data_IF_951677602085
#
_entry.id   IF_951677602085
#
_cell.length_a   1.000
_cell.length_b   1.000
_cell.length_c   1.000
_cell.angle_alpha   90.00
_cell.angle_beta   90.00
_cell.angle_gamma   90.00
#
_symmetry.space_group_name_H-M   'P 1'
#
loop_
_entity.id
_entity.type
_entity.pdbx_description
1 polymer ?
#
# COMPACT_ATOMS: atom_id res chain seq x y z
N UNK A 1 2.66 -15.82 16.44
CA UNK A 1 1.52 -15.76 16.45
C UNK A 1 0.46 -16.13 15.13
N UNK A 2 0.89 -17.36 14.88
CA UNK A 2 0.19 -18.02 13.46
C UNK A 2 -1.62 -18.91 13.97
N UNK A 3 -1.95 -18.24 15.27
CA UNK A 3 -3.04 -19.03 15.55
C UNK A 3 -4.06 -18.43 15.55
N UNK A 4 -3.92 -17.25 15.14
CA UNK A 4 -5.14 -16.16 15.23
C UNK A 4 -5.82 -16.52 13.55
N UNK A 5 -7.30 -16.51 13.68
CA UNK A 5 -7.27 -16.80 11.94
C UNK A 5 -6.82 -15.16 11.25
N UNK A 6 -7.20 -15.31 9.83
CA UNK A 6 -7.27 -13.48 9.58
C UNK A 6 -8.63 -13.84 8.98
N UNK A 7 -9.63 -12.86 9.63
CA UNK A 7 -11.10 -12.70 8.89
C UNK A 7 -10.81 -11.19 8.89
N UNK A 8 -12.35 -10.85 8.14
CA UNK A 8 -12.38 -9.54 7.68
C UNK A 8 -13.53 -9.29 8.80
N UNK A 9 -13.83 -7.91 9.04
CA UNK A 9 -14.89 -7.65 10.27
C UNK A 9 -16.15 -8.24 10.07
N UNK A 10 -17.15 -8.64 10.99
CA UNK A 10 -18.34 -8.56 10.78
C UNK A 10 -19.02 -8.26 11.72
N UNK A 11 -20.39 -7.48 11.75
CA UNK A 11 -21.47 -7.17 12.90
C UNK A 11 -21.94 -8.73 13.65
N UNK A 12 -22.10 -9.46 13.00
CA UNK A 12 -22.38 -10.63 13.31
C UNK A 12 -21.64 -11.48 14.10
N UNK A 13 -20.28 -11.56 13.66
CA UNK A 13 -19.31 -12.23 14.21
C UNK A 13 -19.41 -11.48 15.54
N UNK A 14 -18.92 -10.17 15.54
CA UNK A 14 -18.79 -9.54 16.98
C UNK A 14 -19.54 -9.77 18.05
N UNK A 15 -20.96 -9.71 17.95
CA UNK A 15 -22.14 -10.20 18.39
C UNK A 15 -21.92 -11.39 19.49
N UNK A 16 -21.64 -12.03 18.74
CA UNK A 16 -20.65 -13.51 19.39
C UNK A 16 -19.90 -13.49 19.81
N UNK A 17 -18.57 -13.18 19.51
CA UNK A 17 -17.52 -13.01 20.86
C UNK A 17 -17.34 -12.57 21.91
N UNK A 18 -18.53 -12.13 22.48
CA UNK A 18 -19.50 -11.48 23.49
C UNK A 18 -18.42 -10.57 24.31
N UNK A 19 -17.78 -9.60 23.00
CA UNK A 19 -17.29 -8.35 23.25
C UNK A 19 -17.95 -7.29 23.85
N UNK A 20 -17.76 -6.31 24.50
CA UNK A 20 -18.91 -5.17 24.36
C UNK A 20 -19.20 -4.14 23.47
N UNK A 21 -20.36 -4.16 23.45
CA UNK A 21 -21.74 -3.14 22.30
C UNK A 21 -20.72 -2.40 22.18
N UNK A 22 -20.65 -1.65 20.74
CA UNK A 22 -20.01 -0.04 20.23
C UNK A 22 -20.56 1.39 21.30
N UNK A 23 -21.18 0.88 21.83
CA UNK A 23 -21.72 2.08 22.71
C UNK A 23 -21.41 1.94 24.10
N UNK A 24 -20.47 0.92 24.47
CA UNK A 24 -19.98 0.57 25.76
C UNK A 24 -18.53 1.56 25.85
N UNK A 25 -19.09 1.96 27.18
CA UNK A 25 -17.85 2.87 27.48
C UNK A 25 -16.42 2.44 27.88
N UNK A 26 -16.65 1.00 28.04
CA UNK A 26 -15.24 0.48 27.59
C UNK A 26 -13.74 0.55 26.02
N UNK A 27 -14.98 0.80 25.24
CA UNK A 27 -14.19 1.22 23.87
C UNK A 27 -13.69 2.82 24.20
N UNK A 28 -14.22 3.68 25.09
CA UNK A 28 -14.09 5.15 25.31
C UNK A 28 -12.37 5.06 26.14
N UNK A 29 -12.82 3.96 26.91
CA UNK A 29 -11.57 3.88 28.39
C UNK A 29 -10.33 3.31 27.27
N UNK A 30 -10.38 2.31 26.52
CA UNK A 30 -9.56 1.99 25.62
C UNK A 30 -9.33 2.99 24.62
N UNK A 31 -9.67 4.44 24.11
CA UNK A 31 -9.54 5.33 23.22
C UNK A 31 -8.61 6.05 24.38
N UNK A 32 -9.04 6.59 24.94
CA UNK A 32 -8.28 7.42 26.51
C UNK A 32 -7.22 6.93 26.81
N UNK A 33 -6.87 5.67 26.63
CA UNK A 33 -5.43 4.76 26.88
C UNK A 33 -4.45 4.79 25.91
N UNK A 34 -4.56 5.14 25.14
CA UNK A 34 -4.36 5.22 23.21
C UNK A 34 -3.38 6.61 22.90
N UNK A 35 -4.62 7.91 23.53
CA UNK A 35 -4.43 8.90 23.84
C UNK A 35 -2.82 9.67 23.96
N UNK A 36 -2.52 9.06 24.92
CA UNK A 36 -0.66 8.81 25.47
C UNK A 36 0.04 8.74 24.02
N UNK A 37 0.86 10.30 24.13
CA UNK A 37 1.80 10.09 23.29
C UNK A 37 3.04 8.84 23.09
N UNK A 38 3.07 7.97 24.08
CA UNK A 38 4.11 7.35 24.87
C UNK A 38 4.13 5.82 23.19
N UNK A 39 2.81 5.42 23.16
CA UNK A 39 2.52 4.47 22.02
C UNK A 39 2.42 5.29 20.29
N UNK A 40 2.71 6.34 20.44
CA UNK A 40 3.48 6.51 18.79
C UNK A 40 4.78 6.99 18.85
N UNK A 41 5.57 7.25 19.92
CA UNK A 41 7.10 7.57 19.71
C UNK A 41 7.83 6.73 19.03
N UNK A 42 8.31 6.62 18.23
CA UNK A 42 9.36 5.99 17.40
C UNK A 42 10.12 4.76 18.00
N UNK A 43 11.09 5.87 18.82
CA UNK A 43 11.64 5.13 19.90
C UNK A 43 11.41 4.14 20.81
N UNK A 44 9.84 3.63 21.15
CA UNK A 44 9.16 2.75 21.94
C UNK A 44 9.49 1.68 21.27
N UNK A 45 9.96 1.65 20.37
CA UNK A 45 10.07 -0.05 19.46
C UNK A 45 11.11 -0.31 19.80
N UNK A 46 12.29 0.16 19.96
CA UNK A 46 13.60 -0.47 21.21
C UNK A 46 13.29 -0.32 22.05
N UNK A 47 12.53 0.61 22.72
CA UNK A 47 12.41 0.53 24.65
C UNK A 47 11.95 -0.82 24.92
N UNK A 48 10.46 -1.31 23.82
CA UNK A 48 10.29 -2.62 23.93
C UNK A 48 10.59 -3.80 23.36
N UNK A 49 11.27 -3.82 22.18
CA UNK A 49 11.72 -4.85 21.21
C UNK A 49 12.65 -5.45 21.76
N UNK A 50 13.81 -4.33 22.41
CA UNK A 50 15.43 -4.98 22.51
C UNK A 50 15.11 -5.26 24.24
N UNK A 51 13.94 -5.29 24.68
CA UNK A 51 13.92 -5.75 26.18
C UNK A 51 13.78 -7.53 26.03
N UNK A 52 14.73 -7.84 27.46
CA UNK A 52 14.83 -9.15 27.71
C UNK A 52 14.02 -10.02 28.68
N UNK A 53 12.94 -8.87 29.27
CA UNK A 53 12.44 -9.50 29.61
C UNK A 53 10.76 -8.91 29.27
N UNK A 54 9.46 -9.58 29.03
CA UNK A 54 8.25 -8.90 28.94
C UNK A 54 7.82 -7.39 29.31
N UNK A 55 7.75 -6.29 29.25
CA UNK A 55 7.63 -5.05 29.59
C UNK A 55 6.66 -4.88 30.55
N UNK A 56 6.54 -4.30 31.71
CA UNK A 56 4.86 -3.56 32.04
C UNK A 56 4.61 -2.89 31.80
N UNK A 57 3.40 -2.30 31.72
CA UNK A 57 2.54 -1.32 31.11
C UNK A 57 2.00 -1.07 32.82
N UNK A 58 2.90 0.21 32.95
CA UNK A 58 2.07 1.13 34.69
C UNK A 58 0.92 1.98 33.86
N UNK A 59 -0.29 1.99 34.27
CA UNK A 59 -1.40 3.59 33.98
C UNK A 59 -1.79 3.24 35.37
N UNK A 60 -2.12 4.93 35.63
CA UNK A 60 -2.28 5.14 37.04
C UNK A 60 -1.66 4.05 37.86
N UNK A 61 -2.23 3.32 38.89
CA UNK A 61 -2.59 2.56 40.08
C UNK A 61 -2.23 1.02 39.33
N UNK A 62 -2.43 0.79 37.77
CA UNK A 62 -2.75 -0.52 37.33
C UNK A 62 -1.50 -1.03 36.61
N UNK A 63 -1.54 -2.35 36.38
CA UNK A 63 0.44 -3.03 36.18
C UNK A 63 -0.03 -4.14 35.42
N UNK A 64 -0.05 -3.67 33.92
CA UNK A 64 -0.16 -4.80 33.15
C UNK A 64 0.92 -5.34 31.67
N UNK A 65 0.54 -6.72 31.92
CA UNK A 65 2.01 -7.34 31.01
C UNK A 65 1.85 -6.91 29.82
N UNK A 66 2.74 -6.38 28.85
CA UNK A 66 2.81 -6.23 27.65
C UNK A 66 2.51 -7.36 26.51
N UNK A 67 2.66 -8.67 26.63
CA UNK A 67 2.22 -9.52 26.08
C UNK A 67 1.13 -9.77 25.46
N UNK A 68 0.49 -9.64 26.77
CA UNK A 68 -1.40 -9.46 26.58
C UNK A 68 -1.84 -7.94 25.69
N UNK A 69 -1.37 -7.20 25.87
CA UNK A 69 -1.72 -5.91 24.91
C UNK A 69 -1.40 -5.95 22.94
N UNK A 70 -0.33 -7.09 23.11
CA UNK A 70 0.66 -7.26 22.00
C UNK A 70 -0.56 -8.25 21.20
N UNK A 71 -1.07 -9.56 21.99
CA UNK A 71 -1.91 -10.41 21.49
C UNK A 71 -3.11 -9.60 20.99
N UNK A 72 -4.12 -8.80 21.82
CA UNK A 72 -5.13 -8.06 21.50
C UNK A 72 -4.63 -6.96 20.54
N UNK A 73 -3.41 -6.49 20.30
CA UNK A 73 -3.53 -5.83 18.71
C UNK A 73 -3.47 -6.79 17.58
N UNK A 74 -2.76 -7.45 17.88
CA UNK A 74 -2.79 -8.71 16.59
C UNK A 74 -3.77 -9.21 16.37
N UNK A 75 -4.50 -9.90 17.40
CA UNK A 75 -6.19 -10.34 17.29
C UNK A 75 -7.30 -9.73 16.24
N UNK A 76 -7.18 -7.84 17.22
CA UNK A 76 -8.12 -7.25 16.36
C UNK A 76 -7.66 -6.96 15.09
N UNK A 77 -6.30 -6.59 14.72
CA UNK A 77 -6.18 -6.68 12.98
C UNK A 77 -6.05 -7.89 12.54
N UNK A 78 -6.01 -9.19 13.07
CA UNK A 78 -6.09 -10.48 12.07
C UNK A 78 -7.93 -10.65 12.00
N UNK A 79 -8.74 -9.72 12.78
CA UNK A 79 -10.05 -10.19 12.63
C UNK A 79 -10.75 -8.78 11.84
N UNK A 80 -9.74 -7.87 11.54
CA UNK A 80 -10.35 -6.72 10.47
C UNK A 80 -11.10 -5.23 11.34
N UNK A 81 -10.76 -5.21 12.82
CA UNK A 81 -11.35 -4.54 13.26
C UNK A 81 -10.55 -2.99 13.67
N UNK A 82 -9.32 -3.07 13.01
CA UNK A 82 -8.37 -1.85 12.72
C UNK A 82 -8.63 -0.89 11.84
N UNK A 83 -9.93 -1.41 10.98
CA UNK A 83 -10.70 -0.28 10.13
C UNK A 83 -11.55 0.34 10.56
N UNK A 84 -11.98 0.14 11.83
CA UNK A 84 -13.18 0.69 12.61
C UNK A 84 -12.83 1.98 13.01
N UNK A 85 -13.91 3.31 13.38
CA UNK A 85 -13.77 4.16 14.03
C UNK A 85 -13.60 4.21 15.06
N UNK A 86 -14.14 2.85 15.77
CA UNK A 86 -14.00 2.71 17.56
C UNK A 86 -12.54 2.47 17.84
N UNK A 87 -12.32 1.66 17.21
CA UNK A 87 -10.84 1.35 17.47
C UNK A 87 -9.61 1.92 17.27
N UNK A 88 -8.71 2.31 18.79
CA UNK A 88 -7.79 3.43 18.28
C UNK A 88 -7.15 3.24 17.53
N UNK A 89 -5.94 3.92 16.28
CA UNK A 89 -5.44 3.64 15.37
C UNK A 89 -3.99 3.38 15.64
N UNK A 90 -3.65 4.39 17.00
CA UNK A 90 -2.21 3.96 17.54
C UNK A 90 -2.05 1.89 18.27
N UNK A 91 -3.34 1.41 18.31
CA UNK A 91 -3.60 -0.08 18.68
C UNK A 91 -2.20 -0.99 17.21
N UNK A 92 -2.12 -0.31 16.10
CA UNK A 92 -1.06 -0.96 15.17
C UNK A 92 0.08 -0.59 15.38
N UNK A 93 0.65 0.77 15.99
CA UNK A 93 1.68 0.21 16.85
C UNK A 93 2.32 -0.36 17.61
N UNK A 94 1.13 -0.87 18.47
CA UNK A 94 1.28 -2.38 19.58
C UNK A 94 1.84 -3.76 18.83
N UNK A 95 0.42 -3.64 17.38
CA UNK A 95 0.85 -5.04 16.46
C UNK A 95 2.30 -4.93 15.84
N UNK A 96 2.85 -3.55 15.44
CA UNK A 96 4.13 -3.77 14.59
C UNK A 96 5.31 -4.00 16.06
N UNK A 97 5.41 -3.16 17.20
CA UNK A 97 6.11 -3.43 18.04
C UNK A 97 6.12 -5.16 18.31
N UNK A 98 5.36 -5.54 18.75
CA UNK A 98 5.07 -7.33 19.10
C UNK A 98 5.30 -8.21 18.04
N UNK A 99 4.93 -7.65 16.70
CA UNK A 99 5.53 -8.40 15.57
C UNK A 99 7.43 -8.12 15.67
N UNK A 100 7.67 -7.35 15.36
CA UNK A 100 9.19 -7.37 15.67
C UNK A 100 9.67 -7.98 17.03
N UNK A 101 9.05 -7.66 18.13
CA UNK A 101 9.94 -8.44 19.67
C UNK A 101 9.42 -10.22 19.03
N UNK A 102 8.71 -10.34 18.95
CA UNK A 102 8.49 -11.95 18.47
C UNK A 102 9.08 -12.40 17.75
N UNK A 103 9.04 -11.80 16.26
CA UNK A 103 10.20 -12.07 15.61
C UNK A 103 11.76 -12.65 16.10
N UNK A 104 11.64 -14.54 15.39
CA UNK A 104 13.32 -15.11 15.91
C UNK A 104 14.04 -14.76 14.99
N UNK A 105 14.13 -13.82 13.87
CA UNK A 105 14.98 -13.08 13.19
C UNK A 105 15.39 -11.89 12.67
N UNK A 106 16.15 -11.36 12.02
CA UNK A 106 16.89 -9.88 11.82
C UNK A 106 15.71 -9.59 11.08
N UNK A 107 15.89 -7.83 11.41
CA UNK A 107 14.65 -7.15 9.94
C UNK A 107 15.30 -6.40 9.17
N UNK A 108 15.55 -6.41 8.08
CA UNK A 108 16.54 -5.41 7.44
C UNK A 108 15.60 -3.70 7.23
N UNK A 109 16.50 -2.41 7.39
CA UNK A 109 16.40 -1.80 7.66
C UNK A 109 15.00 -1.23 6.68
N UNK A 110 15.01 -1.50 4.83
CA UNK A 110 13.51 -0.75 4.59
C UNK A 110 12.48 -1.81 5.21
N UNK A 111 12.09 -3.01 5.63
CA UNK A 111 11.00 -3.62 6.48
C UNK A 111 10.62 -2.75 7.87
N UNK A 112 11.61 -2.24 8.67
CA UNK A 112 11.66 -1.54 9.71
C UNK A 112 11.10 0.14 9.20
N UNK A 113 11.33 0.82 8.15
CA UNK A 113 11.04 2.31 7.59
C UNK A 113 9.49 1.65 7.39
N UNK A 114 9.28 0.55 6.55
CA UNK A 114 7.90 0.67 6.37
C UNK A 114 6.73 0.14 7.21
N UNK A 115 7.51 -0.61 8.20
CA UNK A 115 6.36 -0.76 9.21
C UNK A 115 6.22 0.02 10.29
N UNK A 116 6.95 1.18 10.55
CA UNK A 116 7.06 2.22 11.58
C UNK A 116 6.53 3.51 11.53
N UNK A 117 5.98 4.06 9.85
CA UNK A 117 5.29 4.99 9.21
C UNK A 117 4.93 5.64 10.29
N UNK A 118 3.85 4.87 10.71
CA UNK A 118 2.43 5.51 11.82
C UNK A 118 3.41 5.98 12.89
N UNK A 119 4.58 5.71 13.54
CA UNK A 119 5.12 6.27 14.59
C UNK A 119 5.74 7.61 14.28
N UNK A 120 5.76 8.58 15.68
CA UNK A 120 6.18 10.05 15.44
C UNK A 120 7.86 9.86 15.82
N UNK A 121 8.48 10.63 15.46
CA UNK A 121 9.67 11.40 15.85
C UNK A 121 9.27 12.96 16.25
N UNK A 122 10.04 13.53 17.04
CA UNK A 122 10.49 15.32 16.88
C UNK A 122 11.37 15.51 16.07
N UNK A 123 12.94 14.41 16.20
CA UNK A 123 13.45 15.14 14.98
C UNK A 123 13.39 13.97 13.95
N UNK A 124 12.78 14.22 12.69
CA UNK A 124 12.57 13.51 11.50
C UNK A 124 13.46 12.68 10.98
N UNK A 125 14.91 12.94 11.38
CA UNK A 125 15.76 12.05 10.84
C UNK A 125 15.99 10.55 12.07
N UNK A 126 15.08 10.56 13.24
CA UNK A 126 15.17 9.46 14.21
C UNK A 126 14.07 8.37 13.76
N UNK A 127 13.58 9.12 12.38
CA UNK A 127 12.62 7.89 11.93
C UNK A 127 13.59 6.91 11.00
N UNK A 128 14.71 7.18 10.88
CA UNK A 128 15.81 5.80 10.84
C UNK A 128 16.76 5.97 12.01
N UNK A 129 16.94 6.73 12.59
CA UNK A 129 18.13 6.29 13.94
C UNK A 129 17.67 5.67 15.05
N UNK A 130 16.37 5.96 14.66
CA UNK A 130 15.63 4.57 15.90
C UNK A 130 15.48 3.57 15.61
N UNK A 131 15.76 3.02 14.37
CA UNK A 131 15.47 1.95 13.77
C UNK A 131 17.14 1.05 13.78
N UNK A 132 17.99 1.67 13.30
CA UNK A 132 19.53 0.97 13.56
C UNK A 132 19.79 -0.24 14.54
N UNK A 133 19.20 0.11 16.09
CA UNK A 133 19.27 -0.93 17.16
C UNK A 133 18.72 -2.10 16.73
N UNK A 134 18.21 -2.06 16.12
CA UNK A 134 17.07 -3.10 15.84
C UNK A 134 17.44 -4.22 13.59
N UNK A 135 18.39 -3.27 13.26
CA UNK A 135 18.49 -3.29 11.73
C UNK A 135 19.38 -4.37 11.70
N UNK A 136 19.68 -5.10 10.99
CA UNK A 136 20.60 -5.97 10.65
C UNK A 136 21.91 -5.83 10.04
N UNK A 137 22.16 -4.32 9.00
CA UNK A 137 22.92 -3.94 8.82
C UNK A 137 23.62 -2.89 9.93
N UNK A 138 23.46 -2.72 11.14
CA UNK A 138 23.94 -2.46 12.51
C UNK A 138 24.38 -3.59 13.27
N UNK A 139 24.09 -4.45 12.98
CA UNK A 139 24.39 -5.65 14.40
C UNK A 139 25.85 -5.56 14.48
N UNK A 140 26.82 -5.49 13.21
CA UNK A 140 28.35 -4.74 14.36
C UNK A 140 28.38 -3.21 14.29
N UNK A 141 28.72 -2.93 15.74
CA UNK A 141 29.00 -1.79 15.37
C UNK A 141 30.13 -1.04 15.06
N UNK A 142 31.21 -1.79 14.74
CA UNK A 142 32.15 -1.67 14.36
C UNK A 142 32.29 -1.57 12.84
N UNK A 143 31.39 -1.81 12.10
CA UNK A 143 31.32 -2.40 10.35
C UNK A 143 30.05 -1.76 10.09
N UNK A 144 29.04 -0.51 11.04
CA UNK A 144 28.15 -0.01 10.35
C UNK A 144 28.16 1.17 8.82
N UNK A 145 27.98 0.90 7.97
CA UNK A 145 27.80 1.82 6.76
C UNK A 145 27.74 3.06 7.07
N UNK A 146 28.71 3.61 5.76
CA UNK A 146 28.79 5.12 6.52
C UNK A 146 27.57 5.96 6.10
N UNK A 147 26.37 5.46 4.93
CA UNK A 147 25.33 5.80 5.37
C UNK A 147 24.39 5.90 5.84
N UNK A 148 24.22 5.22 6.85
CA UNK A 148 23.74 4.66 7.67
C UNK A 148 23.98 4.87 9.43
N UNK A 149 25.32 5.70 9.48
CA UNK A 149 26.04 6.29 10.79
C UNK A 149 25.13 7.32 11.29
N UNK A 150 24.56 7.61 12.13
CA UNK A 150 23.99 9.04 12.67
C UNK A 150 24.65 10.15 12.87
N UNK A 151 24.09 11.21 11.69
CA UNK A 151 24.46 12.16 11.76
C UNK A 151 23.63 13.27 11.81
N UNK A 152 23.32 14.21 13.27
CA UNK A 152 22.51 15.36 13.34
C UNK A 152 22.94 16.49 12.90
N UNK A 153 23.91 16.29 11.96
CA UNK A 153 24.41 17.99 11.22
C UNK A 153 23.77 17.68 9.81
N UNK A 154 23.64 16.96 9.10
CA UNK A 154 22.84 16.55 7.88
C UNK A 154 21.47 16.88 7.89
N UNK A 155 20.81 17.91 7.31
CA UNK A 155 19.54 18.10 6.75
C UNK A 155 19.01 16.63 6.19
N UNK A 156 17.33 16.82 7.04
CA UNK A 156 16.55 15.27 6.98
C UNK A 156 16.39 15.04 5.37
N UNK A 157 16.61 15.56 4.41
CA UNK A 157 16.34 15.30 3.05
C UNK A 157 17.48 14.63 2.95
N UNK A 158 18.56 14.99 2.80
CA UNK A 158 20.22 14.20 2.79
C UNK A 158 20.24 13.31 3.31
N UNK A 159 19.81 12.96 4.36
CA UNK A 159 19.76 11.60 5.26
C UNK A 159 18.69 10.63 4.57
N UNK A 160 17.48 11.03 3.99
CA UNK A 160 16.57 10.10 3.37
C UNK A 160 17.37 9.06 1.88
N UNK A 161 18.01 10.49 1.08
CA UNK A 161 18.60 10.45 -0.04
C UNK A 161 19.29 9.29 0.41
N UNK A 162 20.11 9.68 1.20
CA UNK A 162 21.51 8.69 1.61
C UNK A 162 21.50 7.28 2.11
N UNK A 163 20.35 7.38 2.77
CA UNK A 163 19.95 5.91 3.08
C UNK A 163 19.12 5.13 2.21
N UNK A 164 18.43 5.87 1.15
CA UNK A 164 17.24 5.04 0.00
C UNK A 164 18.67 4.70 -0.88
N UNK A 165 19.47 5.59 -0.93
CA UNK A 165 20.65 5.14 -2.03
C UNK A 165 21.28 3.97 -1.71
N UNK A 166 21.65 3.80 -0.37
CA UNK A 166 22.36 2.83 0.16
C UNK A 166 21.46 1.51 -0.16
N UNK A 167 19.95 1.17 0.68
CA UNK A 167 19.18 0.59 0.07
C UNK A 167 19.10 -0.52 -0.66
N UNK A 168 19.14 0.58 -2.11
CA UNK A 168 19.22 0.85 -3.48
C UNK A 168 20.24 -0.19 -4.27
N UNK A 169 22.15 0.47 -3.55
CA UNK A 169 22.72 -0.30 -3.76
C UNK A 169 22.82 -1.39 -3.13
N UNK A 170 23.03 -1.93 -1.89
CA UNK A 170 23.09 -2.89 -1.63
C UNK A 170 22.43 -3.86 -1.71
N UNK A 171 20.93 -3.28 -1.89
CA UNK A 171 19.80 -5.00 -1.85
C UNK A 171 19.20 -4.92 -3.47
N UNK A 172 19.22 -4.26 -4.07
CA UNK A 172 19.18 -3.93 -5.80
C UNK A 172 17.59 -4.35 -5.81
N UNK A 173 16.95 -3.67 -4.52
CA UNK A 173 15.12 -3.65 -4.82
C UNK A 173 14.57 -2.25 -5.00
N UNK A 174 13.41 -2.28 -5.52
CA UNK A 174 12.65 -0.99 -5.83
C UNK A 174 11.69 -0.91 -4.50
N UNK A 175 11.81 -2.35 -4.15
CA UNK A 175 10.74 -3.03 -3.02
C UNK A 175 9.88 -1.26 -2.28
N UNK A 176 11.83 -0.68 -1.96
CA UNK A 176 11.30 0.63 -0.82
C UNK A 176 11.04 2.09 -1.36
N UNK A 177 11.15 2.36 -2.50
CA UNK A 177 10.13 2.85 -3.14
C UNK A 177 8.61 3.37 -3.54
N UNK A 178 8.37 3.52 -1.87
CA UNK A 178 6.90 3.83 -1.19
C UNK A 178 7.04 4.86 -0.46
N UNK A 179 6.02 5.70 -0.68
CA UNK A 179 6.24 6.89 -0.15
C UNK A 179 6.39 7.70 -0.77
N UNK A 180 6.97 8.52 -2.31
CA UNK A 180 8.02 8.78 -2.62
C UNK A 180 7.16 10.22 -2.63
N UNK A 181 8.56 11.98 -2.38
CA UNK A 181 8.01 12.73 -1.87
C UNK A 181 7.67 13.40 -2.93
N UNK A 182 5.89 13.43 -2.56
CA UNK A 182 4.81 13.30 -4.05
C UNK A 182 5.31 14.99 -4.62
N UNK A 183 5.08 15.08 -5.91
CA UNK A 183 4.40 16.23 -6.60
C UNK A 183 3.96 17.16 -5.32
N UNK A 184 3.26 18.26 -5.49
CA UNK A 184 2.93 18.63 -3.99
C UNK A 184 1.37 18.61 -5.34
N UNK A 185 0.31 18.65 -3.97
CA UNK A 185 -1.00 18.62 -4.15
C UNK A 185 -1.49 19.43 -3.14
N UNK A 186 -2.76 19.68 -2.98
CA UNK A 186 -3.75 20.62 -2.93
C UNK A 186 -4.49 19.40 -1.62
N UNK A 187 -4.26 18.38 -1.47
CA UNK A 187 -5.10 17.64 -0.60
C UNK A 187 -4.66 17.50 1.24
N UNK A 188 -5.10 17.37 2.28
CA UNK A 188 -4.62 17.79 3.67
C UNK A 188 -4.01 16.40 4.13
N UNK A 189 -5.01 15.26 3.18
CA UNK A 189 -4.01 14.00 3.70
C UNK A 189 -2.86 13.13 3.46
N UNK A 190 -2.20 14.04 2.22
CA UNK A 190 -0.54 14.04 2.24
C UNK A 190 0.24 14.98 2.64
N UNK A 191 -0.43 15.79 3.66
CA UNK A 191 1.01 16.66 4.09
C UNK A 191 1.70 15.73 5.19
N UNK A 192 2.87 16.07 4.57
CA UNK A 192 3.68 15.71 5.82
C UNK A 192 4.42 17.13 6.73
N UNK A 193 4.13 16.89 8.20
CA UNK A 193 4.47 18.00 8.73
C UNK A 193 5.74 18.61 8.37
N UNK A 194 6.84 18.10 7.64
CA UNK A 194 7.93 18.87 6.94
C UNK A 194 8.08 18.41 5.20
N UNK A 195 7.60 19.85 4.42
CA UNK A 195 8.20 19.40 3.20
C UNK A 195 9.16 20.18 2.92
N UNK A 196 10.54 19.16 3.18
CA UNK A 196 11.57 19.48 2.74
C UNK A 196 11.64 19.75 1.10
N UNK A 197 12.41 21.08 0.58
CA UNK A 197 12.49 21.75 -0.91
C UNK A 197 13.51 20.40 -1.28
N UNK A 198 14.60 19.87 -0.52
CA UNK A 198 15.97 18.86 -1.23
C UNK A 198 15.62 17.89 -1.51
N UNK A 199 14.43 17.02 -0.85
CA UNK A 199 14.15 16.20 -1.63
C UNK A 199 13.41 15.61 -2.69
N UNK A 200 14.23 14.78 -3.75
CA UNK A 200 13.80 14.90 -4.95
C UNK A 200 12.52 13.92 -4.88
N UNK A 201 11.68 13.53 -6.13
CA UNK A 201 10.04 13.18 -6.14
C UNK A 201 10.60 11.10 -6.21
N UNK A 202 11.77 10.74 -6.30
CA UNK A 202 12.06 9.32 -6.17
C UNK A 202 11.86 8.98 -4.96
N UNK A 203 12.59 9.96 -3.76
CA UNK A 203 13.51 9.71 -2.71
C UNK A 203 12.17 9.32 -1.15
N UNK A 204 12.03 8.13 -1.19
CA UNK A 204 11.21 8.02 0.38
C UNK A 204 11.42 9.62 1.28
N UNK A 205 9.59 10.00 1.39
CA UNK A 205 9.73 10.62 2.49
C UNK A 205 8.95 10.09 4.15
N UNK A 206 10.09 9.78 5.22
CA UNK A 206 9.56 9.07 6.08
C UNK A 206 9.10 10.10 7.47
N UNK A 207 9.09 11.13 6.82
CA UNK A 207 8.31 12.41 7.81
C UNK A 207 7.50 11.70 8.53
N UNK A 208 7.00 12.69 10.00
CA UNK A 208 5.41 12.16 9.86
C UNK A 208 4.59 13.01 9.20
N UNK A 209 3.43 11.97 9.32
CA UNK A 209 2.45 12.45 8.50
C UNK A 209 1.26 13.20 9.18
N UNK A 210 0.56 14.29 8.92
CA UNK A 210 -0.26 15.32 9.44
C UNK A 210 -1.40 14.78 9.42
N UNK A 211 -2.10 13.32 8.77
CA UNK A 211 -2.92 12.43 8.70
C UNK A 211 -2.74 10.70 8.95
N UNK A 212 -3.01 10.58 10.05
CA UNK A 212 -2.64 8.98 10.31
C UNK A 212 -4.66 8.45 9.53
N UNK A 213 -3.83 8.16 8.25
CA UNK A 213 -5.14 7.25 7.65
C UNK A 213 -5.03 5.90 8.34
N UNK A 214 -6.23 5.47 8.32
CA UNK A 214 -6.67 3.97 8.33
C UNK A 214 -6.08 2.90 7.25
N UNK A 215 -6.43 1.90 7.35
CA UNK A 215 -5.32 1.02 7.36
C UNK A 215 -5.27 0.45 5.90
N UNK A 216 -4.97 1.42 4.95
CA UNK A 216 -5.29 1.02 3.15
C UNK A 216 -3.87 0.89 2.91
N UNK A 217 -3.83 -0.25 1.55
CA UNK A 217 -2.55 -0.49 1.04
C UNK A 217 -2.00 0.39 0.10
N UNK A 218 -1.14 1.31 0.43
CA UNK A 218 -0.16 2.66 -0.04
C UNK A 218 0.72 2.37 -0.71
N UNK A 219 1.02 1.03 -0.80
CA UNK A 219 2.22 0.16 -1.66
C UNK A 219 1.64 -1.20 -2.17
N UNK A 220 2.65 -1.51 -3.29
CA UNK A 220 2.21 -2.89 -3.59
C UNK A 220 3.34 -4.11 -3.06
N UNK A 221 4.23 -3.49 -2.43
CA UNK A 221 5.32 -4.11 -1.72
C UNK A 221 4.70 -4.45 0.02
N UNK A 222 5.68 -4.97 0.79
CA UNK A 222 5.04 -6.85 1.40
C UNK A 222 6.19 -6.56 2.49
N UNK A 223 5.48 -6.80 3.69
CA UNK A 223 6.66 -7.52 4.54
C UNK A 223 6.76 -9.11 4.56
N UNK A 224 7.66 -9.55 3.94
CA UNK A 224 7.75 -11.32 3.69
C UNK A 224 8.57 -11.29 5.03
N UNK A 225 8.20 -12.23 5.62
CA UNK A 225 8.85 -13.24 6.54
C UNK A 225 9.17 -14.16 6.23
N UNK A 226 10.15 -14.84 5.77
CA UNK A 226 10.36 -16.19 5.55
C UNK A 226 10.60 -17.17 6.10
N UNK A 227 10.62 -17.06 7.56
CA UNK A 227 10.93 -17.59 8.76
C UNK A 227 12.18 -17.72 9.24
N UNK A 228 12.77 -18.49 10.41
CA UNK A 228 13.76 -18.43 11.10
C UNK A 228 15.19 -18.39 10.18
N UNK A 229 15.22 -18.64 9.42
CA UNK A 229 16.31 -18.85 8.30
C UNK A 229 17.08 -17.79 7.62
N UNK A 230 15.73 -16.76 7.50
CA UNK A 230 15.92 -15.46 6.30
C UNK A 230 15.36 -14.38 7.02
N UNK A 231 16.14 -12.87 6.92
CA UNK A 231 15.68 -11.55 7.69
C UNK A 231 14.26 -11.40 7.09
N UNK A 232 13.16 -10.44 7.68
CA UNK A 232 12.15 -9.90 7.61
C UNK A 232 13.09 -8.50 6.48
N UNK A 233 12.24 -9.17 5.33
CA UNK A 233 12.60 -7.79 4.26
C UNK A 233 11.40 -6.87 3.22
N UNK A 234 11.12 -6.25 3.26
CA UNK A 234 10.39 -5.56 1.99
C UNK A 234 10.78 -5.83 0.86
N UNK A 235 9.31 -6.50 0.09
CA UNK A 235 9.60 -6.99 -1.39
C UNK A 235 8.41 -7.31 -1.90
N UNK A 236 7.99 -7.32 -3.40
CA UNK A 236 7.03 -7.21 -3.49
C UNK A 236 6.55 -9.06 -3.45
N UNK A 237 4.95 -9.06 -4.39
CA UNK A 237 4.32 -10.89 -4.09
C UNK A 237 5.41 -11.53 -5.19
N UNK A 238 5.18 -12.87 -4.70
CA UNK A 238 5.43 -13.68 -5.80
C UNK A 238 5.10 -13.76 -7.80
N UNK A 239 3.84 -13.41 -7.35
CA UNK A 239 3.17 -12.81 -8.60
C UNK A 239 3.35 -11.96 -9.14
N UNK A 240 3.98 -10.74 -8.57
CA UNK A 240 4.05 -9.70 -9.15
C UNK A 240 5.68 -9.49 -9.63
N UNK A 241 5.69 -9.54 -11.12
CA UNK A 241 7.08 -9.59 -11.68
C UNK A 241 7.44 -9.12 -13.22
N UNK A 242 7.16 -7.84 -13.03
CA UNK A 242 6.75 -6.52 -13.92
C UNK A 242 8.30 -6.44 -14.97
N UNK A 243 9.57 -6.78 -14.09
CA UNK A 243 10.63 -6.89 -13.97
C UNK A 243 11.47 -7.49 -13.33
N UNK A 244 11.11 -7.98 -12.61
CA UNK A 244 12.13 -7.87 -11.13
C UNK A 244 13.04 -9.30 -11.80
N UNK A 245 12.89 -10.15 -12.61
CA UNK A 245 13.82 -10.86 -12.99
C UNK A 245 15.10 -10.23 -13.70
N UNK A 246 14.77 -9.20 -14.05
CA UNK A 246 16.36 -7.73 -14.71
C UNK A 246 17.17 -7.57 -13.52
N UNK A 247 18.09 -7.57 -13.99
CA UNK A 247 18.94 -6.55 -12.82
C UNK A 247 18.60 -4.92 -12.93
N UNK A 248 18.67 -4.42 -11.52
CA UNK A 248 18.26 -2.94 -11.83
C UNK A 248 19.99 -2.21 -12.71
N UNK A 249 19.47 -1.62 -13.55
CA UNK A 249 20.99 -0.99 -14.29
C UNK A 249 20.80 0.78 -13.89
N UNK A 250 21.63 1.23 -12.77
CA UNK A 250 21.69 2.56 -12.70
C UNK A 250 23.18 3.29 -12.95
N UNK A 251 22.75 4.54 -13.53
CA UNK A 251 23.65 5.48 -14.27
C UNK A 251 24.19 6.27 -12.81
N UNK A 252 25.35 7.38 -13.67
CA UNK A 252 25.96 7.86 -12.95
C UNK A 252 24.97 8.58 -11.67
N UNK A 253 26.03 8.74 -10.47
CA UNK A 253 25.15 8.93 -9.34
C UNK A 253 26.08 10.43 -8.61
N UNK A 254 26.65 10.84 -9.36
CA UNK A 254 27.57 12.57 -9.47
C UNK A 254 26.60 13.34 -9.13
N UNK A 255 25.33 13.76 -9.22
CA UNK A 255 24.34 14.51 -8.39
C UNK A 255 23.28 13.53 -7.76
N UNK A 256 23.68 13.52 -6.30
CA UNK A 256 22.03 12.93 -5.73
C UNK A 256 20.88 13.11 -5.88
N UNK A 257 20.52 14.07 -5.90
CA UNK A 257 19.03 14.50 -6.69
C UNK A 257 18.40 13.87 -7.78
N UNK A 258 19.08 13.38 -8.78
CA UNK A 258 18.53 12.97 -9.75
C UNK A 258 19.05 11.52 -9.55
N UNK A 259 18.18 10.29 -9.33
CA UNK A 259 18.26 9.50 -9.93
C UNK A 259 18.33 8.75 -10.90
N UNK A 260 19.14 7.84 -11.86
CA UNK A 260 18.88 7.50 -13.28
C UNK A 260 19.11 5.91 -13.29
N UNK A 261 17.69 5.51 -13.98
CA UNK A 261 17.43 4.13 -14.19
C UNK A 261 17.18 3.64 -15.52
N UNK A 262 17.34 2.99 -16.16
CA UNK A 262 16.79 1.83 -17.27
C UNK A 262 15.13 1.66 -16.74
N UNK A 263 14.90 1.75 -18.04
CA UNK A 263 13.36 1.47 -18.31
C UNK A 263 12.72 1.31 -19.37
N UNK A 264 11.01 0.97 -19.21
CA UNK A 264 10.79 1.00 -20.68
C UNK A 264 9.48 1.68 -20.06
N UNK A 265 9.23 2.84 -21.31
CA UNK A 265 8.16 3.49 -21.76
C UNK A 265 7.09 2.62 -22.36
N UNK A 266 5.55 2.39 -21.21
CA UNK A 266 5.06 1.58 -22.26
C UNK A 266 3.80 1.67 -22.66
N UNK A 267 3.28 2.77 -22.15
CA UNK A 267 1.43 2.91 -22.15
C UNK A 267 1.76 5.06 -21.60
N UNK A 268 0.49 5.66 -21.94
CA UNK A 268 0.04 6.66 -21.26
C UNK A 268 -1.37 6.52 -20.76
N UNK A 269 -1.83 7.12 -19.34
CA UNK A 269 -2.87 7.31 -18.70
C UNK A 269 -3.96 8.39 -19.73
N UNK A 270 -4.98 7.75 -20.22
CA UNK A 270 -5.68 8.78 -20.52
C UNK A 270 -7.39 9.25 -20.00
N UNK A 271 -7.49 8.29 -18.79
CA UNK A 271 -8.79 8.53 -17.80
C UNK A 271 -8.12 7.94 -16.40
N UNK A 272 -8.63 8.42 -15.43
CA UNK A 272 -8.70 9.11 -14.21
C UNK A 272 -9.89 9.18 -13.29
N UNK A 273 -10.03 8.27 -12.44
CA UNK A 273 -11.18 8.43 -11.21
C UNK A 273 -10.47 8.01 -9.95
N UNK A 274 -11.01 9.21 -8.95
CA UNK A 274 -10.61 9.17 -7.86
C UNK A 274 -11.59 7.90 -7.10
N UNK A 275 -11.15 7.34 -6.00
CA UNK A 275 -12.21 6.88 -5.20
C UNK A 275 -12.56 7.59 -3.95
N UNK A 276 -14.24 7.76 -4.39
CA UNK A 276 -14.38 8.90 -2.63
C UNK A 276 -14.11 8.26 -1.91
N UNK A 277 -13.19 8.88 -1.01
CA UNK A 277 -12.92 8.38 0.56
C UNK A 277 -14.30 8.66 1.58
N UNK A 278 -15.47 9.18 1.23
CA UNK A 278 -16.03 9.61 2.70
C UNK A 278 -17.10 8.50 3.16
N UNK A 279 -15.93 7.80 4.16
CA UNK A 279 -16.25 7.29 5.26
C UNK A 279 -16.72 7.88 6.23
N UNK A 280 -17.12 9.19 6.14
CA UNK A 280 -17.16 10.19 6.86
C UNK A 280 -18.79 11.22 6.80
N UNK A 281 -19.53 10.15 6.63
CA UNK A 281 -20.75 10.38 7.29
C UNK A 281 -22.06 9.52 7.11
N UNK A 282 -22.85 8.93 7.95
CA UNK A 282 -24.20 7.99 7.67
C UNK A 282 -25.29 9.17 6.85
N UNK A 283 -24.73 10.25 6.60
CA UNK A 283 -25.96 11.47 6.89
C UNK A 283 -25.69 11.50 4.98
N UNK A 284 -26.81 11.15 4.41
CA UNK A 284 -27.17 11.16 2.81
C UNK A 284 -26.66 10.81 1.71
N UNK A 285 -27.36 9.33 1.71
CA UNK A 285 -27.40 8.41 0.54
C UNK A 285 -27.96 9.18 -0.82
N UNK A 286 -27.04 10.62 -1.54
CA UNK A 286 -27.57 10.89 -3.02
C UNK A 286 -26.16 10.05 -4.15
N UNK A 287 -25.38 9.89 -3.67
CA UNK A 287 -24.21 9.70 -4.57
C UNK A 287 -24.25 8.46 -5.20
N UNK A 288 -23.75 7.78 -6.16
CA UNK A 288 -23.53 6.43 -6.71
C UNK A 288 -22.45 5.63 -6.07
N UNK A 289 -22.68 4.28 -5.86
CA UNK A 289 -21.41 3.13 -5.18
C UNK A 289 -20.49 3.95 -5.53
N UNK A 290 -18.71 4.33 -5.00
CA UNK A 290 -18.00 4.44 -5.72
C UNK A 290 -17.28 3.85 -6.93
N UNK A 291 -17.63 2.60 -6.89
CA UNK A 291 -17.34 1.07 -7.43
C UNK A 291 -18.53 1.69 -8.86
N UNK A 292 -19.36 2.02 -8.73
CA UNK A 292 -20.37 2.05 -10.08
C UNK A 292 -19.59 3.34 -10.79
N UNK A 293 -19.26 4.25 -10.17
CA UNK A 293 -19.00 5.53 -11.11
C UNK A 293 -17.52 4.75 -11.82
N UNK A 294 -16.61 3.99 -11.40
CA UNK A 294 -15.81 3.26 -12.52
C UNK A 294 -15.96 2.18 -13.26
N UNK A 295 -16.80 2.12 -13.11
CA UNK A 295 -17.80 1.18 -14.20
C UNK A 295 -18.09 1.64 -15.36
N UNK A 296 -18.43 3.29 -15.37
CA UNK A 296 -18.81 4.15 -16.06
C UNK A 296 -17.81 4.59 -17.01
N UNK A 297 -17.05 5.02 -16.38
CA UNK A 297 -15.67 5.82 -16.33
C UNK A 297 -14.55 4.44 -17.52
N UNK A 298 -14.39 3.29 -16.89
CA UNK A 298 -14.13 2.29 -17.71
C UNK A 298 -14.53 1.62 -18.79
N UNK A 299 -16.07 1.61 -19.17
CA UNK A 299 -16.77 0.81 -19.97
C UNK A 299 -16.50 1.06 -21.49
N UNK A 300 -16.60 2.87 -21.89
CA UNK A 300 -15.86 3.11 -22.97
C UNK A 300 -14.62 2.57 -23.44
N UNK A 301 -13.81 2.64 -22.75
CA UNK A 301 -12.28 2.46 -22.95
C UNK A 301 -12.64 0.72 -23.37
N UNK A 302 -13.74 -0.40 -23.74
CA UNK A 302 -13.36 -1.64 -23.57
C UNK A 302 -12.77 -1.87 -25.26
N UNK A 303 -11.68 -2.72 -25.11
CA UNK A 303 -11.27 -3.10 -26.27
C UNK A 303 -11.98 -3.91 -27.09
N UNK A 304 -12.12 -3.31 -29.06
CA UNK A 304 -13.24 -4.26 -29.39
C UNK A 304 -12.98 -5.67 -29.41
N UNK A 305 -11.86 -6.12 -29.36
CA UNK A 305 -11.70 -7.20 -29.89
C UNK A 305 -11.12 -8.24 -28.55
N UNK A 306 -11.71 -7.31 -27.39
CA UNK A 306 -12.20 -8.31 -26.28
C UNK A 306 -13.13 -8.68 -25.49
N UNK A 307 -13.50 -9.71 -24.89
CA UNK A 307 -14.94 -10.38 -24.75
C UNK A 307 -15.07 -9.29 -23.30
N UNK A 308 -16.63 -9.23 -23.33
CA UNK A 308 -17.19 -8.66 -22.06
C UNK A 308 -16.84 -9.33 -20.65
N UNK A 309 -16.82 -10.43 -20.73
CA UNK A 309 -16.03 -11.45 -19.81
C UNK A 309 -14.63 -11.54 -19.26
N UNK A 310 -13.77 -11.25 -20.05
CA UNK A 310 -12.46 -11.08 -20.14
C UNK A 310 -11.86 -9.70 -19.54
N UNK A 311 -13.01 -8.72 -20.03
CA UNK A 311 -12.88 -7.22 -19.54
C UNK A 311 -13.19 -7.15 -18.55
N UNK A 312 -14.50 -7.51 -17.42
CA UNK A 312 -14.86 -8.00 -16.29
C UNK A 312 -13.64 -8.57 -15.69
N UNK A 313 -13.18 -9.51 -15.74
CA UNK A 313 -12.15 -10.42 -15.27
C UNK A 313 -10.87 -8.82 -15.03
N UNK A 314 -10.54 -8.38 -15.77
CA UNK A 314 -9.84 -7.29 -15.76
C UNK A 314 -9.71 -6.56 -15.20
N UNK A 315 -11.11 -5.83 -14.82
CA UNK A 315 -11.77 -5.34 -13.88
C UNK A 315 -11.54 -5.69 -12.45
N UNK A 316 -11.69 -6.86 -12.15
CA UNK A 316 -11.92 -7.57 -10.91
C UNK A 316 -10.49 -7.60 -10.75
N UNK A 317 -9.63 -8.11 -11.19
CA UNK A 317 -7.92 -8.16 -11.38
C UNK A 317 -7.48 -6.60 -10.61
N UNK A 318 -7.79 -5.49 -11.55
CA UNK A 318 -7.04 -4.18 -11.76
C UNK A 318 -7.92 -3.63 -9.59
N UNK A 319 -8.81 -3.97 -9.73
CA UNK A 319 -9.65 -2.99 -8.52
C UNK A 319 -8.89 -4.30 -7.14
N UNK A 320 -8.89 -5.32 -7.75
CA UNK A 320 -8.00 -5.89 -6.61
C UNK A 320 -6.82 -6.03 -6.26
N UNK A 321 -5.79 -5.42 -7.02
CA UNK A 321 -4.48 -5.70 -7.79
C UNK A 321 -4.38 -7.19 -7.74
N UNK A 322 -4.95 -8.60 -8.44
CA UNK A 322 -4.75 -9.57 -8.29
C UNK A 322 -4.62 -10.44 -6.99
N UNK A 323 -5.01 -9.41 -5.95
CA UNK A 323 -4.54 -10.05 -4.47
C UNK A 323 -5.65 -11.37 -3.90
N UNK A 324 -6.58 -11.80 -4.45
CA UNK A 324 -7.84 -12.69 -4.18
C UNK A 324 -6.86 -13.52 -3.15
N UNK A 325 -5.64 -14.09 -3.06
CA UNK A 325 -5.76 -15.32 -1.59
C UNK A 325 -5.57 -14.77 -0.55
N UNK A 326 -5.56 -12.83 0.01
CA UNK A 326 -6.03 -12.20 0.83
C UNK A 326 -7.45 -12.80 1.37
N UNK A 327 -7.86 -12.90 0.72
CA UNK A 327 -9.67 -13.25 0.88
C UNK A 327 -9.88 -15.00 1.05
N UNK A 328 -8.50 -15.73 0.86
CA UNK A 328 -8.54 -17.37 0.97
C UNK A 328 -9.55 -17.61 -0.52
N UNK A 329 -9.67 -16.75 -1.46
CA UNK A 329 -10.21 -16.51 -2.71
C UNK A 329 -9.28 -17.84 -3.87
N UNK A 330 -9.84 -18.14 -4.63
CA UNK A 330 -9.32 -18.52 -5.89
C UNK A 330 -9.33 -17.25 -7.03
N UNK A 331 -8.48 -17.02 -8.40
CA UNK A 331 -8.59 -16.26 -9.11
C UNK A 331 -10.15 -16.80 -9.75
N UNK A 332 -10.98 -17.84 -10.27
CA UNK A 332 -11.81 -18.08 -10.80
C UNK A 332 -13.07 -17.46 -9.59
N UNK A 333 -13.21 -17.78 -8.48
CA UNK A 333 -13.83 -17.19 -7.47
C UNK A 333 -14.16 -15.59 -6.91
N UNK A 334 -13.23 -15.14 -7.35
CA UNK A 334 -12.73 -13.42 -7.02
C UNK A 334 -13.35 -13.26 -8.48
N UNK A 335 -13.34 -13.37 -9.00
CA UNK A 335 -14.05 -13.28 -10.63
C UNK A 335 -15.73 -13.46 -10.57
N UNK A 336 -16.08 -14.03 -9.75
CA UNK A 336 -17.45 -14.70 -9.38
C UNK A 336 -17.99 -13.26 -8.72
N UNK A 337 -17.32 -13.56 -7.72
CA UNK A 337 -17.06 -12.68 -6.33
C UNK A 337 -17.66 -11.06 -6.95
N UNK A 338 -16.41 -10.64 -8.00
CA UNK A 338 -16.95 -9.39 -8.59
C UNK A 338 -17.82 -9.11 -9.59
N UNK A 339 -18.25 -10.47 -10.36
CA UNK A 339 -19.33 -10.20 -11.12
C UNK A 339 -20.83 -10.61 -10.12
N UNK A 340 -21.02 -11.07 -9.27
CA UNK A 340 -22.13 -11.00 -7.88
C UNK A 340 -22.01 -9.52 -7.73
N UNK A 341 -20.69 -8.81 -7.36
CA UNK A 341 -20.84 -7.37 -7.38
C UNK A 341 -21.47 -5.93 -8.29
N UNK A 342 -20.66 -6.91 -9.23
CA UNK A 342 -21.52 -5.89 -10.41
C UNK A 342 -22.50 -5.80 -10.90
N UNK A 343 -23.07 -6.88 -10.69
CA UNK A 343 -24.56 -7.23 -11.04
C UNK A 343 -25.90 -6.96 -9.88
N UNK A 344 -25.23 -6.70 -8.80
CA UNK A 344 -26.13 -6.12 -7.60
C UNK A 344 -26.12 -4.70 -8.11
N UNK A 345 -24.98 -3.80 -8.18
CA UNK A 345 -25.30 -2.61 -8.34
C UNK A 345 -25.98 -2.33 -9.55
N UNK A 346 -25.61 -2.76 -10.99
CA UNK A 346 -26.30 -2.33 -12.36
C UNK A 346 -27.58 -3.27 -12.30
N UNK A 347 -28.14 -4.35 -11.59
CA UNK A 347 -29.38 -4.70 -11.83
C UNK A 347 -30.49 -4.12 -11.02
N UNK A 348 -30.01 -2.85 -9.73
CA UNK A 348 -30.50 -1.86 -9.44
C UNK A 348 -31.22 -0.48 -9.85
N UNK A 349 -32.67 -0.51 -9.76
CA UNK A 349 -33.55 0.49 -10.93
C UNK A 349 -33.11 1.70 -10.35
N UNK A 350 -32.44 2.46 -9.99
CA UNK A 350 -31.76 3.76 -9.76
C UNK A 350 -30.83 3.83 -11.02
N UNK A 351 -29.84 2.30 -11.58
CA UNK A 351 -28.31 2.86 -12.40
C UNK A 351 -28.74 1.96 -13.73
N UNK A 352 -30.09 2.08 -14.10
CA UNK A 352 -30.08 1.26 -15.15
C UNK A 352 -30.15 2.17 -16.67
N UNK A 353 -30.41 3.49 -16.60
CA UNK A 353 -29.79 4.47 -17.56
C UNK A 353 -28.54 4.64 -18.54
N UNK A 354 -27.55 4.22 -17.75
CA UNK A 354 -26.14 4.34 -18.38
C UNK A 354 -26.09 3.43 -19.45
N UNK A 355 -26.70 2.50 -19.60
CA UNK A 355 -25.85 1.16 -21.10
C UNK A 355 -26.70 1.33 -21.87
N UNK A 356 -26.88 2.69 -22.44
CA UNK A 356 -28.12 2.91 -23.67
C UNK A 356 -26.94 2.44 -25.08
N UNK A 357 -26.55 1.19 -25.01
CA UNK A 357 -26.24 0.13 -26.38
C UNK A 357 -26.22 -1.02 -25.89
N UNK A 358 -26.31 -1.77 -24.53
CA UNK A 358 -25.55 -3.17 -24.33
C UNK A 358 -26.12 -3.46 -23.11
N UNK A 359 -27.19 -2.86 -22.53
CA UNK A 359 -27.64 -3.24 -20.99
C UNK A 359 -27.78 -4.11 -20.70
N UNK A 360 -29.14 -4.70 -21.26
CA UNK A 360 -29.40 -6.00 -21.25
C UNK A 360 -28.40 -7.16 -21.28
N UNK A 361 -27.99 -7.41 -22.33
CA UNK A 361 -26.93 -8.14 -22.45
C UNK A 361 -25.57 -8.57 -21.02
N UNK A 362 -25.10 -7.37 -20.79
CA UNK A 362 -24.15 -6.94 -20.10
C UNK A 362 -24.93 -7.81 -18.35
N UNK A 363 -26.28 -7.17 -18.17
CA UNK A 363 -26.85 -7.79 -16.50
C UNK A 363 -27.24 -9.07 -16.86
N UNK A 364 -27.55 -9.73 -18.09
CA UNK A 364 -27.52 -11.36 -18.17
C UNK A 364 -26.08 -12.00 -18.17
N UNK A 365 -25.53 -11.04 -18.35
CA UNK A 365 -23.67 -12.49 -18.55
C UNK A 365 -23.35 -11.90 -17.36
N UNK A 366 -23.72 -10.75 -16.50
CA UNK A 366 -23.26 -10.68 -14.96
C UNK A 366 -24.03 -11.95 -14.38
N UNK A 367 -25.50 -12.06 -14.46
CA UNK A 367 -26.50 -12.95 -13.62
C UNK A 367 -25.18 -14.49 -13.84
N UNK A 368 -25.15 -14.80 -15.44
CA UNK A 368 -24.17 -15.97 -15.47
C UNK A 368 -23.01 -16.09 -14.65
N UNK A 369 -22.27 -15.15 -14.68
CA UNK A 369 -20.80 -15.42 -14.16
C UNK A 369 -20.73 -14.86 -12.71
N UNK A 370 -21.88 -14.44 -11.95
CA UNK A 370 -21.97 -14.38 -10.78
C UNK A 370 -22.58 -15.61 -9.88
N UNK A 371 -23.15 -16.89 -10.54
CA UNK A 371 -23.07 -17.82 -9.99
C UNK A 371 -22.30 -18.19 -8.50
N UNK A 372 -22.50 -17.97 -7.39
CA UNK A 372 -21.76 -18.95 -6.42
C UNK A 372 -20.98 -17.44 -5.79
N UNK A 373 -21.51 -16.41 -6.65
CA UNK A 373 -20.13 -15.43 -6.07
C UNK A 373 -20.30 -14.62 -4.66
N UNK A 374 -19.77 -14.26 -3.56
CA UNK A 374 -20.05 -13.05 -2.78
C UNK A 374 -19.16 -12.15 -2.70
N UNK A 375 -20.42 -10.76 -3.29
CA UNK A 375 -20.29 -9.37 -3.26
C UNK A 375 -19.21 -8.61 -2.37
N UNK A 376 -19.98 -9.27 -0.84
CA UNK A 376 -19.14 -8.17 0.28
C UNK A 376 -17.72 -8.74 0.45
N UNK A 377 -17.53 -10.02 -0.07
CA UNK A 377 -16.11 -10.31 -0.02
C UNK A 377 -14.97 -9.29 -1.08
N UNK A 378 -15.57 -9.64 -2.21
CA UNK A 378 -14.93 -8.84 -3.02
C UNK A 378 -15.24 -7.30 -3.05
N UNK A 379 -16.37 -6.59 -2.24
CA UNK A 379 -16.30 -4.94 -1.92
C UNK A 379 -15.11 -4.85 -0.76
N UNK A 380 -14.96 -5.78 -0.47
CA UNK A 380 -14.15 -5.75 0.98
C UNK A 380 -12.35 -5.35 0.94
N UNK A 381 -12.14 -6.51 -0.87
CA UNK A 381 -10.95 -6.81 -0.90
C UNK A 381 -10.91 -5.59 -2.27
N UNK A 382 -11.49 -5.37 -2.71
CA UNK A 382 -11.41 -4.11 -3.58
C UNK A 382 -11.35 -2.54 -3.16
N UNK A 383 -11.99 -2.49 -2.06
CA UNK A 383 -11.97 -1.35 -0.99
C UNK A 383 -10.19 -1.33 -0.50
N UNK A 384 -9.36 -2.22 -0.07
CA UNK A 384 -8.01 -2.30 0.61
C UNK A 384 -7.02 -1.59 -0.84
N UNK A 385 -7.90 -1.73 -1.62
CA UNK A 385 -6.55 -1.50 -2.60
C UNK A 385 -7.16 -0.63 -3.32
N UNK A 386 -8.04 0.04 -3.54
CA UNK A 386 -8.54 1.13 -3.84
C UNK A 386 -9.01 2.26 -3.38
N UNK A 387 -9.16 2.09 -2.01
CA UNK A 387 -9.21 3.50 -1.29
C UNK A 387 -7.64 3.89 -1.24
N UNK A 388 -8.04 5.99 -1.26
CA UNK A 388 -7.01 6.38 -1.46
C UNK A 388 -6.19 6.31 -2.58
N UNK A 389 -6.55 5.87 -3.73
CA UNK A 389 -6.21 5.60 -5.13
C UNK A 389 -6.72 6.17 -6.20
N UNK A 390 -6.28 6.23 -7.29
CA UNK A 390 -7.26 6.11 -8.66
C UNK A 390 -6.75 4.82 -9.35
N UNK A 391 -8.36 5.20 -9.65
CA UNK A 391 -8.62 3.97 -10.96
C UNK A 391 -7.93 4.49 -12.24
N UNK A 392 -7.27 4.06 -13.28
CA UNK A 392 -6.97 4.68 -14.39
C UNK A 392 -6.81 3.65 -15.43
N UNK A 393 -7.35 4.31 -16.84
CA UNK A 393 -7.46 3.73 -17.76
C UNK A 393 -6.52 4.60 -19.09
N UNK A 394 -5.66 3.27 -19.20
CA UNK A 394 -3.90 3.51 -20.28
C UNK A 394 -5.12 3.60 -21.88
N UNK A 395 -4.03 4.58 -22.73
CA UNK A 395 -4.03 4.56 -24.54
C UNK A 395 -5.04 3.58 -24.65
N UNK A 396 -3.95 2.13 -24.58
CA UNK A 396 -4.16 0.39 -25.25
C UNK A 396 -5.60 -0.39 -24.05
N UNK A 397 -6.21 0.78 -23.38
CA UNK A 397 -7.13 -0.15 -23.27
C UNK A 397 -7.13 -0.82 -21.79
N UNK A 398 -5.72 -0.43 -21.29
CA UNK A 398 -5.26 -0.96 -19.78
C UNK A 398 -6.04 -1.02 -18.59
N UNK A 399 -6.67 -1.63 -17.71
CA UNK A 399 -6.96 -1.22 -16.44
C UNK A 399 -6.13 -1.25 -14.87
N UNK A 400 -6.06 -0.42 -14.11
CA UNK A 400 -5.22 -0.31 -13.37
C UNK A 400 -5.88 0.54 -12.07
N UNK A 401 -4.66 0.45 -10.82
CA UNK A 401 -4.71 1.19 -9.82
C UNK A 401 -3.57 2.14 -9.71
N UNK A 402 -3.65 3.37 -9.36
CA UNK A 402 -2.33 4.08 -9.50
C UNK A 402 -2.19 5.15 -8.06
N UNK A 403 -1.04 5.53 -7.94
CA UNK A 403 -1.65 6.22 -6.54
C UNK A 403 -2.87 7.61 -7.04
N UNK A 404 -2.53 8.59 -5.82
CA UNK A 404 -3.47 9.44 -5.86
C UNK A 404 -3.45 10.59 -6.36
N UNK A 405 -2.25 10.57 -6.99
CA UNK A 405 -1.04 11.89 -7.77
C UNK A 405 -1.42 11.60 -9.23
N UNK A 406 -1.73 10.49 -9.58
CA UNK A 406 -2.02 10.11 -10.83
C UNK A 406 -2.81 11.22 -11.52
N UNK A 407 -2.68 11.51 -13.22
CA UNK A 407 -3.07 12.21 -13.25
C UNK A 407 -3.33 11.73 -15.39
N UNK A 408 -4.11 11.96 -15.90
CA UNK A 408 -4.27 12.05 -17.53
C UNK A 408 -3.16 12.44 -17.93
N UNK A 409 -2.09 12.21 -19.14
CA UNK A 409 -0.87 12.37 -19.57
C UNK A 409 0.05 11.87 -18.84
N UNK A 410 -0.18 11.14 -17.52
CA UNK A 410 1.09 10.51 -16.94
C UNK A 410 1.66 9.01 -17.71
N UNK A 411 2.74 9.07 -17.57
CA UNK A 411 3.47 7.56 -18.70
C UNK A 411 3.13 6.52 -17.66
N UNK A 412 2.47 4.98 -18.30
CA UNK A 412 3.18 3.67 -17.64
C UNK A 412 4.69 3.44 -17.75
N UNK A 413 5.20 2.96 -16.77
CA UNK A 413 6.47 2.75 -17.10
C UNK A 413 6.88 1.40 -16.11
N UNK A 414 7.86 0.50 -16.95
CA UNK A 414 8.77 -0.35 -15.71
C UNK A 414 9.97 0.17 -15.92
N UNK A 415 10.14 0.45 -14.76
CA UNK A 415 11.86 0.25 -14.49
C UNK A 415 12.37 -0.73 -13.93
N UNK A 416 13.46 -1.29 -14.67
CA UNK A 416 14.53 -2.82 -14.75
C UNK A 416 14.85 -3.15 -13.03
N UNK A 417 14.45 -4.21 -12.52
CA UNK A 417 14.82 -4.53 -11.51
C UNK A 417 13.20 -4.68 -10.43
N UNK A 418 12.43 -4.01 -10.91
CA UNK A 418 10.98 -3.68 -10.38
C UNK A 418 10.07 -4.69 -10.42
N UNK A 419 9.26 -4.86 -9.74
CA UNK A 419 8.21 -6.12 -9.29
C UNK A 419 7.12 -5.54 -9.99
N UNK A 420 6.49 -3.74 -9.73
CA UNK A 420 5.34 -3.32 -10.43
C UNK A 420 5.67 -2.41 -11.61
N UNK A 421 4.34 -2.60 -12.41
CA UNK A 421 4.30 -0.62 -13.29
C UNK A 421 4.60 0.86 -12.47
N UNK A 422 5.33 1.43 -12.82
CA UNK A 422 5.17 2.72 -12.36
C UNK A 422 4.76 3.82 -13.21
N UNK A 423 4.33 4.97 -12.25
CA UNK A 423 3.64 6.21 -12.90
C UNK A 423 4.48 7.27 -13.05
N UNK A 424 4.87 7.72 -13.61
CA UNK A 424 6.12 8.87 -14.57
C UNK A 424 5.44 10.27 -14.86
N UNK A 425 5.59 11.50 -14.62
CA UNK A 425 4.72 12.44 -14.60
C UNK A 425 6.55 13.10 -15.84
N UNK A 426 5.89 13.80 -17.16
CA UNK A 426 7.10 14.33 -17.93
C UNK A 426 7.60 15.83 -16.72
N UNK A 427 8.66 15.97 -16.56
CA UNK A 427 9.14 17.38 -15.85
C UNK A 427 10.61 17.68 -16.27
N UNK A 428 10.78 18.97 -17.41
CA UNK A 428 11.65 19.79 -17.53
C UNK A 428 12.65 18.56 -18.60
N UNK A 429 13.87 18.49 -17.92
CA UNK A 429 14.94 17.69 -18.51
C UNK A 429 14.63 15.71 -18.20
N UNK A 430 13.61 15.20 -17.32
CA UNK A 430 13.54 13.86 -16.75
C UNK A 430 11.99 13.95 -16.59
N UNK A 431 11.97 13.45 -15.35
CA UNK A 431 10.43 12.79 -14.81
C UNK A 431 10.37 12.65 -12.96
N UNK A 432 9.14 13.58 -12.98
CA UNK A 432 8.60 13.41 -11.73
C UNK A 432 8.06 11.44 -11.17
N UNK A 433 8.47 11.25 -10.40
CA UNK A 433 8.12 10.26 -9.74
C UNK A 433 6.88 10.21 -8.93
N UNK A 434 5.30 9.46 -9.82
CA UNK A 434 4.37 9.49 -8.79
C UNK A 434 4.12 8.25 -8.24
N UNK A 435 4.77 7.11 -8.52
CA UNK A 435 4.28 5.78 -7.51
C UNK A 435 4.38 4.84 -8.47
N UNK A 436 4.25 3.38 -7.48
CA UNK A 436 4.22 2.35 -7.85
C UNK A 436 2.33 2.30 -8.48
N UNK A 437 2.03 1.47 -9.48
CA UNK A 437 0.87 1.21 -9.89
C UNK A 437 0.91 -0.44 -10.29
N UNK A 438 -0.62 -1.04 -10.14
CA UNK A 438 -1.36 -2.54 -10.79
C UNK A 438 -1.96 -1.61 -12.07
N UNK A 439 -1.20 -2.75 -13.16
CA UNK A 439 -1.87 -2.26 -15.05
C UNK A 439 -2.14 -3.81 -15.20
N UNK A 440 -3.26 -4.42 -15.42
CA UNK A 440 -3.20 -5.46 -15.45
C UNK A 440 -2.97 -5.67 -17.12
N UNK A 441 -2.25 -6.74 -17.53
CA UNK A 441 -1.53 -7.54 -18.52
C UNK A 441 0.45 -6.84 -18.63
N UNK A 442 0.28 -5.76 -17.33
CA UNK A 442 1.53 -5.47 -17.42
C UNK A 442 2.49 -6.07 -15.83
N UNK A 443 1.93 -6.96 -15.07
CA UNK A 443 2.21 -7.24 -13.44
C UNK A 443 3.23 -8.62 -13.78
N UNK A 444 3.53 -9.10 -14.88
CA UNK A 444 3.56 -10.63 -15.41
C UNK A 444 4.61 -10.51 -16.40
N UNK A 445 5.68 -9.56 -17.00
CA UNK A 445 6.51 -9.04 -17.37
C UNK A 445 6.18 -9.10 -19.11
N UNK A 446 4.94 -9.13 -19.37
CA UNK A 446 4.69 -8.21 -20.59
C UNK A 446 5.09 -7.52 -21.26
N UNK A 447 5.74 -6.61 -20.58
CA UNK A 447 6.42 -5.49 -21.10
C UNK A 447 8.06 -5.35 -21.44
N UNK A 448 8.93 -6.31 -20.55
CA UNK A 448 10.22 -7.28 -20.91
C UNK A 448 9.82 -7.95 -21.90
N UNK A 449 8.48 -9.00 -22.35
CA UNK A 449 8.98 -9.81 -23.28
C UNK A 449 8.56 -8.88 -25.01
N UNK A 450 7.87 -7.79 -24.81
CA UNK A 450 7.69 -7.04 -25.71
C UNK A 450 9.14 -6.38 -26.54
N UNK A 451 9.83 -5.19 -25.10
CA UNK A 451 11.20 -5.41 -25.87
C UNK A 451 11.92 -6.31 -25.86
N UNK A 452 12.22 -7.62 -25.69
CA UNK A 452 12.89 -8.91 -26.48
C UNK A 452 12.44 -8.26 -27.43
N UNK A 453 10.97 -8.13 -28.09
CA UNK A 453 10.71 -8.39 -29.36
C UNK A 453 10.99 -7.33 -30.48
N UNK A 454 11.78 -6.22 -29.57
CA UNK A 454 12.05 -5.17 -30.48
C UNK A 454 10.57 -4.04 -30.31
N UNK A 455 9.53 -4.56 -30.04
CA UNK A 455 8.40 -3.55 -29.79
C UNK A 455 8.44 -2.25 -28.62
N UNK A 456 9.46 -2.63 -27.75
CA UNK A 456 9.89 -1.55 -26.98
C UNK A 456 11.05 -1.13 -26.87
N UNK A 457 11.63 0.01 -26.55
CA UNK A 457 13.07 0.78 -26.03
C UNK A 457 13.14 0.60 -24.87
N UNK A 458 14.63 0.51 -24.73
CA UNK A 458 14.93 0.41 -23.03
C UNK A 458 15.28 2.37 -23.42
N UNK A 459 15.01 2.95 -22.39
CA UNK A 459 15.33 4.19 -22.13
C UNK A 459 16.09 4.53 -20.74
N UNK A 460 17.13 5.36 -20.75
CA UNK A 460 17.42 6.12 -19.64
C UNK A 460 16.20 7.05 -18.44
N UNK A 461 15.78 6.89 -17.69
CA UNK A 461 14.47 7.31 -16.50
C UNK A 461 15.58 8.37 -15.98
N UNK A 462 15.12 9.56 -15.78
CA UNK A 462 15.58 10.23 -14.87
C UNK A 462 14.73 10.96 -13.64
N UNK A 463 14.82 10.15 -12.80
CA UNK A 463 14.02 10.71 -11.68
C UNK A 463 14.69 11.77 -11.27
N UNK A 464 13.75 13.20 -11.14
CA UNK A 464 14.18 14.59 -10.18
C UNK A 464 13.56 14.75 -9.23
#
# INVERSE_FOLDING_TARGET
MTDIPLRMYSPQHHAVLGLPGWDDELWQHLCKLFESSWFARVWVIQEVALSQRDPIILHGQRTYPWHRLGWVSSWMYRNGYQRLPQVPDRMQNVNTISNIQQSRTFWRLDALLYSSQRFCATDQRDKVYSLLGLAIESQNATQIPTALQPNYKLEVGEVYIKVALFLLQEYKSLSFLTFPNGVPDNSPQNEHQYQSKSLPSWAPNWCNSTVIERDYAKTLSWISDPGIESPVVLGFPGNYNASSGLPIKLFDFSTRSVLRLSGLKVDIVVSVTQFDDELQSPKEAAHDPPLLQLWKVAFPFRPKGRTLANWIASWVEATTAEQHHLSGRTAEQICKDGAAYLHTILSSSKYQQPCAASGQDVIELLSKLSIGGDAEIYAALASNFCLNRKFIVTLKGRMGIAPRKALSDDLVCIIFGGGVPYILRAHKNGFLFIGQSYINGLMGGEAVRAWERGELAEEMLELQ
#
